data_IF_894998398294
#
_entry.id   IF_894998398294
#
_cell.length_a   1.000
_cell.length_b   1.000
_cell.length_c   1.000
_cell.angle_alpha   90.00
_cell.angle_beta   90.00
_cell.angle_gamma   90.00
#
_symmetry.space_group_name_H-M   'P 1'
#
loop_
_entity.id
_entity.type
_entity.pdbx_description
1 polymer ?
#
# COMPACT_ATOMS: atom_id res chain seq x y z
N UNK A 1 18.31 10.89 -17.72
CA UNK A 1 18.93 10.11 -18.61
C UNK A 1 19.75 9.11 -18.21
N UNK A 2 19.86 8.76 -17.13
CA UNK A 2 20.77 7.49 -16.15
C UNK A 2 20.25 6.44 -16.97
N UNK A 3 19.14 5.90 -17.04
CA UNK A 3 18.61 4.64 -18.19
C UNK A 3 18.93 4.96 -19.36
N UNK A 4 19.41 5.84 -20.12
CA UNK A 4 19.73 6.07 -21.85
C UNK A 4 21.55 5.77 -21.34
N UNK A 5 21.82 6.22 -20.37
CA UNK A 5 23.08 6.43 -20.00
C UNK A 5 23.80 4.57 -19.48
N UNK A 6 23.03 4.18 -19.03
CA UNK A 6 22.89 2.60 -18.94
C UNK A 6 22.58 1.73 -19.92
N UNK A 7 22.52 2.40 -21.17
CA UNK A 7 22.16 1.68 -22.23
C UNK A 7 20.98 0.40 -21.90
N UNK A 8 19.82 1.04 -21.20
CA UNK A 8 19.03 -0.18 -21.06
C UNK A 8 17.84 0.87 -21.90
N UNK A 9 17.47 -0.01 -22.75
CA UNK A 9 16.06 0.19 -23.80
C UNK A 9 14.68 0.04 -23.53
N UNK A 10 13.83 1.03 -23.75
CA UNK A 10 12.51 0.52 -23.48
C UNK A 10 11.56 0.74 -24.48
N UNK A 11 10.62 0.07 -24.85
CA UNK A 11 9.60 -0.21 -25.81
C UNK A 11 8.34 0.79 -25.99
N UNK A 12 8.01 1.32 -24.87
CA UNK A 12 6.60 1.79 -24.76
C UNK A 12 6.62 3.15 -24.77
N UNK A 13 5.85 4.19 -24.61
CA UNK A 13 5.71 5.43 -24.19
C UNK A 13 5.75 5.73 -22.93
N UNK A 14 6.38 6.87 -22.60
CA UNK A 14 6.80 7.03 -20.87
C UNK A 14 5.33 7.09 -20.16
N UNK A 15 4.62 6.81 -19.53
CA UNK A 15 3.41 7.08 -18.41
C UNK A 15 3.99 8.08 -17.49
N UNK A 16 3.30 9.07 -17.25
CA UNK A 16 3.50 9.94 -16.44
C UNK A 16 2.27 10.06 -15.02
N UNK A 17 2.90 9.50 -14.18
CA UNK A 17 1.72 8.66 -12.76
C UNK A 17 0.94 10.12 -12.71
N UNK A 18 0.96 11.19 -12.89
CA UNK A 18 -0.22 11.92 -12.38
C UNK A 18 -0.91 12.35 -13.79
N UNK A 19 -0.77 11.71 -14.87
CA UNK A 19 -1.98 11.64 -15.80
C UNK A 19 -2.76 10.18 -15.81
N UNK A 20 -2.96 9.38 -14.90
CA UNK A 20 -3.76 8.51 -13.92
C UNK A 20 -4.37 8.94 -12.96
N UNK A 21 -4.25 9.91 -12.11
CA UNK A 21 -5.29 10.34 -10.85
C UNK A 21 -6.43 10.25 -11.01
N UNK A 22 -7.30 10.26 -12.21
CA UNK A 22 -8.62 10.15 -12.33
C UNK A 22 -8.83 8.14 -12.27
N UNK A 23 -8.06 7.53 -12.90
CA UNK A 23 -8.37 6.15 -12.91
C UNK A 23 -7.96 5.79 -11.36
N UNK A 24 -6.90 6.52 -10.53
CA UNK A 24 -6.71 5.85 -8.82
C UNK A 24 -7.92 6.48 -8.21
N UNK A 25 -8.49 7.82 -8.61
CA UNK A 25 -9.60 8.33 -8.08
C UNK A 25 -11.01 7.31 -7.78
N UNK A 26 -11.05 6.29 -9.44
CA UNK A 26 -11.95 5.82 -9.52
C UNK A 26 -12.05 4.28 -8.72
N UNK A 27 -10.40 3.80 -8.37
CA UNK A 27 -10.29 3.14 -7.33
C UNK A 27 -10.85 3.43 -6.05
N UNK A 28 -10.34 4.26 -5.81
CA UNK A 28 -10.78 4.81 -4.53
C UNK A 28 -11.78 5.08 -3.96
N UNK A 29 -13.02 5.76 -4.96
CA UNK A 29 -14.20 5.12 -5.13
C UNK A 29 -14.93 4.22 -5.08
N UNK A 30 -14.94 3.15 -5.94
CA UNK A 30 -14.76 1.62 -5.75
C UNK A 30 -14.56 1.00 -4.47
N UNK A 31 -13.57 0.96 -3.87
CA UNK A 31 -12.98 0.68 -2.88
C UNK A 31 -13.75 1.22 -1.60
N UNK A 32 -14.10 2.28 -1.98
CA UNK A 32 -15.04 3.22 -0.50
C UNK A 32 -16.87 2.59 -0.76
N UNK A 33 -17.23 2.51 -1.93
CA UNK A 33 -18.22 1.99 -2.02
C UNK A 33 -18.52 -0.08 -1.49
N UNK A 34 -17.51 -0.58 -1.49
CA UNK A 34 -17.57 -1.59 -1.70
C UNK A 34 -17.81 -1.86 0.07
N UNK A 35 -16.93 -0.87 1.17
CA UNK A 35 -16.36 -1.12 2.46
C UNK A 35 -15.22 -1.95 2.84
N UNK A 36 -14.30 -1.90 1.82
CA UNK A 36 -13.08 -2.11 1.43
C UNK A 36 -12.33 -0.70 2.14
N UNK A 37 -12.43 0.30 1.77
CA UNK A 37 -11.84 1.53 2.57
C UNK A 37 -12.69 2.47 3.16
N UNK A 38 -12.12 3.51 3.81
CA UNK A 38 -13.61 4.19 5.09
C UNK A 38 -12.60 5.48 5.01
N UNK A 39 -13.35 6.47 5.23
CA UNK A 39 -12.81 7.74 5.86
C UNK A 39 -12.70 7.77 7.53
N UNK A 40 -11.72 8.76 7.24
CA UNK A 40 -10.61 9.00 8.08
C UNK A 40 -10.33 10.59 8.94
N UNK A 41 -10.92 10.75 9.93
CA UNK A 41 -11.14 12.24 9.64
C UNK A 41 -10.65 12.61 11.47
N UNK A 42 -9.29 11.46 11.35
CA UNK A 42 -8.88 11.82 13.01
C UNK A 42 -7.50 12.86 12.48
N UNK A 43 -7.16 13.87 13.15
CA UNK A 43 -6.13 14.88 13.47
C UNK A 43 -4.95 13.61 13.34
N UNK A 44 -3.73 14.50 12.70
CA UNK A 44 -2.84 13.95 12.67
C UNK A 44 -2.60 13.78 14.10
N UNK A 45 -2.39 14.64 14.99
CA UNK A 45 -1.81 14.91 16.66
C UNK A 45 -1.81 13.54 17.40
N UNK A 46 -3.21 12.76 16.86
CA UNK A 46 -3.31 11.40 17.33
C UNK A 46 -3.35 10.30 17.08
N UNK A 47 -2.22 10.45 15.83
CA UNK A 47 -1.56 9.19 15.34
C UNK A 47 -0.09 8.95 15.79
N UNK A 48 0.42 9.86 16.37
CA UNK A 48 1.84 9.84 17.19
C UNK A 48 2.03 9.32 18.29
N UNK A 49 0.73 8.72 19.11
CA UNK A 49 0.25 8.26 20.05
C UNK A 49 1.25 6.92 20.10
N UNK A 50 2.10 7.28 20.24
CA UNK A 50 2.98 5.48 20.98
C UNK A 50 2.23 5.27 22.38
N UNK A 51 0.61 4.77 22.32
CA UNK A 51 0.79 4.15 23.35
C UNK A 51 1.40 2.32 23.21
N UNK A 52 2.58 2.91 23.16
CA UNK A 52 3.29 1.28 23.48
C UNK A 52 3.46 1.28 24.93
N UNK A 53 2.14 0.53 25.23
CA UNK A 53 2.71 -0.07 26.54
C UNK A 53 2.82 -1.17 26.23
N UNK A 54 4.68 -1.14 26.93
CA UNK A 54 5.58 -2.65 26.68
C UNK A 54 5.09 -3.01 27.84
N UNK A 55 3.50 -4.26 27.19
CA UNK A 55 3.53 -5.27 27.73
C UNK A 55 3.59 -6.11 26.70
N UNK A 56 4.19 -7.42 27.28
CA UNK A 56 5.25 -8.53 26.07
C UNK A 56 3.89 -9.19 25.26
N UNK A 57 3.17 -8.77 24.74
CA UNK A 57 2.12 -8.88 23.99
C UNK A 57 2.60 -8.01 22.62
N UNK A 58 2.06 -9.60 21.61
CA UNK A 58 2.33 -8.97 20.31
C UNK A 58 2.24 -7.65 19.93
N UNK A 59 3.32 -6.87 19.35
CA UNK A 59 2.59 -5.41 18.74
C UNK A 59 1.74 -5.64 17.83
N UNK A 60 0.23 -4.93 18.15
CA UNK A 60 -1.43 -4.59 16.95
C UNK A 60 -1.18 -3.70 16.62
N UNK A 61 -0.87 -3.37 14.94
CA UNK A 61 -1.09 -2.47 14.37
C UNK A 61 -2.48 -1.91 14.88
N UNK A 62 -2.23 -0.46 14.63
CA UNK A 62 -3.49 0.87 15.13
C UNK A 62 -4.41 0.73 14.17
N UNK A 63 -5.77 0.34 14.91
CA UNK A 63 -6.95 0.50 14.03
C UNK A 63 -7.64 1.85 14.21
N UNK A 64 -8.35 2.67 13.19
CA UNK A 64 -8.65 3.87 13.53
C UNK A 64 -10.02 3.43 13.98
N UNK A 65 -10.51 4.14 15.24
CA UNK A 65 -12.01 4.55 15.45
C UNK A 65 -12.94 4.66 14.49
N UNK A 66 -12.37 5.66 13.24
CA UNK A 66 -13.25 5.47 12.11
C UNK A 66 -13.60 4.47 11.36
N UNK A 67 -13.13 2.98 11.33
CA UNK A 67 -12.83 2.05 10.46
C UNK A 67 -14.71 1.31 10.84
N UNK A 68 -15.54 1.28 11.64
CA UNK A 68 -16.02 0.46 11.26
C UNK A 68 -17.60 1.81 11.47
N UNK A 69 -17.49 3.00 11.77
CA UNK A 69 -18.49 3.63 11.14
C UNK A 69 -18.60 4.26 9.90
N UNK A 70 -19.37 3.60 9.47
CA UNK A 70 -19.68 3.35 8.07
C UNK A 70 -20.45 4.86 7.37
N UNK A 71 -21.00 5.14 8.28
CA UNK A 71 -22.05 6.41 8.11
C UNK A 71 -22.05 8.10 8.61
N UNK A 72 -20.26 8.11 9.54
CA UNK A 72 -20.37 9.69 9.82
C UNK A 72 -19.61 10.10 8.60
N UNK A 73 -20.58 11.25 7.41
CA UNK A 73 -20.14 12.02 7.06
C UNK A 73 -19.82 13.33 7.69
N UNK A 74 -18.63 13.68 7.83
CA UNK A 74 -18.76 14.77 8.66
C UNK A 74 -18.24 15.68 7.51
N UNK A 75 -19.24 16.62 6.34
CA UNK A 75 -18.77 17.06 5.18
C UNK A 75 -17.82 18.14 5.24
N UNK A 76 -17.70 18.85 6.48
CA UNK A 76 -17.09 19.93 6.49
C UNK A 76 -15.97 19.64 7.09
N UNK A 77 -15.17 18.82 7.30
CA UNK A 77 -14.05 18.21 7.91
C UNK A 77 -13.44 17.46 6.81
N UNK A 78 -11.76 17.85 6.86
CA UNK A 78 -11.03 17.48 5.66
C UNK A 78 -10.67 15.77 6.25
N UNK A 79 -10.63 14.81 5.25
CA UNK A 79 -10.46 13.51 5.57
C UNK A 79 -9.53 13.07 4.59
N UNK A 80 -9.15 11.69 5.28
CA UNK A 80 -8.11 10.95 4.48
C UNK A 80 -8.85 9.20 4.10
N UNK A 81 -8.46 9.05 3.27
CA UNK A 81 -9.59 7.56 3.21
C UNK A 81 -8.18 6.33 3.59
N UNK A 82 -8.63 5.62 4.50
CA UNK A 82 -8.05 4.63 4.44
C UNK A 82 -8.32 3.17 4.13
N UNK A 83 -7.12 2.36 3.91
CA UNK A 83 -7.85 0.90 3.58
C UNK A 83 -8.04 0.02 4.77
N UNK A 84 -9.30 -0.41 4.53
CA UNK A 84 -9.56 -1.43 5.61
C UNK A 84 -8.98 -2.70 5.67
N UNK A 85 -8.13 -2.95 6.22
CA UNK A 85 -6.97 -4.06 6.41
C UNK A 85 -7.96 -5.65 6.51
N UNK A 86 -8.12 -6.42 5.95
CA UNK A 86 -9.30 -7.72 6.54
C UNK A 86 -8.10 -8.37 7.82
N UNK A 87 -9.06 -8.81 9.11
CA UNK A 87 -8.58 -9.40 9.90
C UNK A 87 -8.75 -10.97 9.90
N UNK A 88 -9.97 -11.24 8.55
CA UNK A 88 -9.56 -13.04 8.01
C UNK A 88 -9.51 -13.09 6.59
N UNK A 89 -8.58 -13.54 6.30
CA UNK A 89 -7.53 -14.19 6.81
C UNK A 89 -6.59 -13.30 7.73
N UNK A 90 -6.15 -14.07 8.77
CA UNK A 90 -4.87 -13.73 9.49
C UNK A 90 -3.91 -13.13 8.69
N UNK A 91 -3.20 -13.72 8.35
CA UNK A 91 -1.93 -13.44 7.69
C UNK A 91 -1.76 -14.01 5.74
N UNK A 92 -0.99 -13.18 5.05
CA UNK A 92 -1.07 -13.37 3.95
C UNK A 92 0.18 -13.79 3.59
N UNK A 93 -0.13 -14.95 2.59
CA UNK A 93 1.23 -15.88 2.18
C UNK A 93 1.41 -15.25 0.53
N UNK A 94 2.52 -15.64 -0.05
CA UNK A 94 3.12 -15.10 -1.30
C UNK A 94 4.70 -15.74 -1.63
N UNK A 95 5.07 -15.78 -2.88
CA UNK A 95 6.50 -16.29 -3.49
C UNK A 95 6.72 -15.39 -3.94
N UNK A 96 8.13 -15.14 -3.35
CA UNK A 96 8.97 -13.69 -3.76
C UNK A 96 10.16 -14.80 -4.62
N UNK A 97 10.59 -14.58 -5.64
CA UNK A 97 11.76 -14.94 -6.31
C UNK A 97 12.90 -15.40 -6.10
N UNK A 98 13.14 -14.34 -5.17
CA UNK A 98 14.38 -14.39 -4.12
C UNK A 98 14.57 -14.70 -2.90
N UNK A 99 13.42 -14.49 -2.32
CA UNK A 99 13.32 -14.64 -1.02
C UNK A 99 12.84 -16.09 -0.57
N UNK A 100 12.03 -16.58 -1.71
CA UNK A 100 11.00 -17.77 -1.48
C UNK A 100 9.67 -17.61 -0.42
N UNK A 101 8.88 -18.50 -0.13
CA UNK A 101 7.81 -18.25 0.43
C UNK A 101 7.98 -17.37 1.56
N UNK A 102 6.77 -16.12 1.79
CA UNK A 102 7.09 -15.44 2.98
C UNK A 102 5.63 -15.19 3.70
N UNK A 103 5.16 -15.02 4.36
CA UNK A 103 4.16 -15.20 5.51
C UNK A 103 4.31 -13.84 6.52
N UNK A 104 2.89 -13.21 6.23
CA UNK A 104 2.54 -12.07 7.11
C UNK A 104 1.85 -12.16 7.83
N UNK A 105 1.69 -11.60 8.97
CA UNK A 105 0.69 -11.81 9.95
C UNK A 105 -0.08 -10.07 9.87
N UNK A 106 -0.89 -9.63 9.32
CA UNK A 106 -1.78 -8.96 8.88
C UNK A 106 -2.84 -8.03 10.15
N UNK A 107 -2.43 -9.08 11.30
CA UNK A 107 -2.67 -8.28 12.65
C UNK A 107 -1.22 -6.84 12.80
N UNK A 108 -0.11 -7.18 11.97
CA UNK A 108 1.09 -6.07 12.39
C UNK A 108 0.91 -5.02 11.24
N UNK A 109 0.09 -5.01 10.55
CA UNK A 109 -0.18 -4.33 9.12
C UNK A 109 -1.44 -3.17 9.91
N UNK A 110 -1.57 -1.98 9.95
CA UNK A 110 -1.76 -0.74 10.33
C UNK A 110 -3.35 -0.42 8.79
N UNK A 111 -4.32 0.07 9.27
CA UNK A 111 -5.46 0.38 8.16
C UNK A 111 -4.27 1.65 7.33
N UNK A 112 -3.78 1.38 6.43
CA UNK A 112 -3.00 2.27 5.44
C UNK A 112 -4.06 3.37 4.87
N UNK A 113 -3.01 4.77 4.69
CA UNK A 113 -3.44 5.50 3.70
C UNK A 113 -3.32 5.25 2.50
N UNK A 114 -4.58 5.44 1.45
CA UNK A 114 -4.63 5.27 -0.06
C UNK A 114 -5.50 6.83 -0.78
N UNK A 115 -5.72 7.28 -0.18
CA UNK A 115 -5.80 8.37 -0.28
C UNK A 115 -5.76 9.59 0.79
N UNK A 116 -4.92 11.03 0.06
CA UNK A 116 -4.64 11.90 0.89
C UNK A 116 -5.93 13.07 1.20
N UNK A 117 -5.65 14.03 2.09
CA UNK A 117 -6.99 15.05 2.30
C UNK A 117 -7.22 15.42 0.77
N UNK A 118 -6.33 15.82 -0.10
CA UNK A 118 -6.43 17.05 -1.18
C UNK A 118 -6.95 15.82 -2.44
N UNK A 119 -7.48 14.56 -1.49
CA UNK A 119 -7.65 13.28 -3.13
C UNK A 119 -6.83 12.85 -3.51
N UNK A 120 -5.27 13.17 -3.50
CA UNK A 120 -4.43 12.70 -4.53
C UNK A 120 -3.91 10.97 -3.82
N UNK A 121 -3.92 10.49 -4.45
CA UNK A 121 -3.65 8.86 -3.96
C UNK A 121 -1.75 8.51 -3.42
N UNK A 122 -1.71 7.49 -2.17
CA UNK A 122 -0.34 7.45 -2.11
C UNK A 122 0.18 6.23 -2.60
N UNK A 123 1.42 5.95 -2.35
CA UNK A 123 1.95 5.26 -3.49
C UNK A 123 1.54 3.97 -3.49
N UNK A 124 1.19 3.16 -2.78
CA UNK A 124 1.21 1.99 -2.57
C UNK A 124 -0.02 2.03 -3.30
N UNK A 125 -1.38 2.55 -3.53
CA UNK A 125 -2.77 2.97 -4.10
C UNK A 125 -2.22 2.82 -5.93
N UNK A 126 -1.17 4.18 -5.66
CA UNK A 126 -1.10 4.59 -7.47
C UNK A 126 -0.33 3.36 -8.21
N UNK A 127 0.70 2.67 -7.17
CA UNK A 127 1.63 1.76 -8.25
C UNK A 127 0.52 0.59 -8.45
N UNK A 128 0.28 0.30 -7.39
CA UNK A 128 -1.00 -0.87 -8.05
C UNK A 128 -1.89 -0.50 -9.04
N UNK A 129 -2.49 0.09 -9.26
CA UNK A 129 -3.15 0.95 -10.29
C UNK A 129 -2.84 1.26 -11.95
N UNK A 130 -1.87 2.08 -11.28
CA UNK A 130 -0.60 1.70 -12.24
C UNK A 130 -0.15 0.68 -13.20
N UNK A 131 0.41 -0.27 -12.12
CA UNK A 131 0.96 -1.36 -13.00
C UNK A 131 -0.23 -2.44 -13.10
N UNK A 132 -1.23 -2.27 -12.86
CA UNK A 132 -2.52 -2.87 -12.88
C UNK A 132 -2.93 -3.14 -14.78
N UNK A 133 -3.08 -1.48 -15.20
CA UNK A 133 -3.06 -0.99 -16.37
C UNK A 133 -2.13 -1.16 -17.17
N UNK A 134 -0.63 -1.27 -16.95
CA UNK A 134 0.41 -1.14 -17.49
C UNK A 134 0.55 -2.53 -18.15
N UNK A 135 0.22 -3.85 -17.23
CA UNK A 135 0.02 -5.14 -17.08
C UNK A 135 1.60 -5.64 -16.78
N UNK A 136 2.57 -4.92 -15.90
CA UNK A 136 3.08 -5.45 -14.77
C UNK A 136 3.24 -6.63 -14.57
N UNK A 137 4.23 -7.58 -15.33
CA UNK A 137 4.35 -8.98 -14.89
C UNK A 137 5.50 -9.80 -13.91
N UNK A 138 6.25 -8.50 -13.51
CA UNK A 138 7.38 -8.89 -12.44
C UNK A 138 7.40 -6.94 -12.02
N UNK A 139 7.50 -7.67 -10.44
CA UNK A 139 8.44 -6.22 -9.85
C UNK A 139 9.65 -6.73 -8.79
N UNK A 140 11.06 -5.81 -9.53
CA UNK A 140 12.07 -6.31 -8.78
C UNK A 140 12.42 -4.72 -8.24
N UNK A 141 13.19 -5.21 -6.86
CA UNK A 141 13.24 -4.03 -6.17
C UNK A 141 13.84 -4.16 -4.91
N UNK A 142 14.58 -3.49 -4.34
CA UNK A 142 15.03 -3.41 -2.36
C UNK A 142 14.18 -4.18 -1.81
N UNK A 143 14.65 -4.73 -0.81
CA UNK A 143 13.95 -5.52 0.28
C UNK A 143 13.22 -4.47 1.31
N UNK A 144 13.61 -3.43 1.31
CA UNK A 144 12.69 -2.13 2.37
C UNK A 144 11.38 -1.92 1.67
N UNK A 145 11.09 -2.45 0.59
CA UNK A 145 9.45 -2.51 -0.05
C UNK A 145 8.69 -3.62 0.50
N UNK A 146 9.53 -4.96 1.02
CA UNK A 146 8.84 -5.75 1.57
C UNK A 146 7.45 -5.61 1.98
N UNK A 147 7.40 -4.65 3.66
CA UNK A 147 6.79 -4.77 4.08
C UNK A 147 5.39 -3.54 2.64
N UNK A 148 5.70 -2.94 1.87
CA UNK A 148 5.05 -2.17 0.86
C UNK A 148 4.19 -3.07 0.31
N UNK A 149 5.16 -4.21 -0.75
CA UNK A 149 4.42 -5.66 -1.11
C UNK A 149 3.31 -6.21 -0.61
N UNK A 150 3.16 -6.31 0.87
CA UNK A 150 1.87 -7.00 1.45
C UNK A 150 0.60 -5.85 1.17
N UNK A 151 1.36 -4.70 1.83
CA UNK A 151 -0.26 -3.92 1.32
C UNK A 151 -0.39 -3.57 -0.33
N UNK A 152 0.61 -3.79 -1.02
CA UNK A 152 0.20 -3.97 -2.29
C UNK A 152 -0.98 -5.44 -2.41
N UNK A 153 -0.39 -6.29 -2.12
CA UNK A 153 -1.08 -6.99 -2.43
C UNK A 153 -2.06 -7.33 -1.77
N UNK A 154 -2.85 -6.81 -0.19
CA UNK A 154 -3.96 -6.82 0.01
C UNK A 154 -5.14 -5.55 -1.13
N UNK A 155 -4.42 -4.67 -1.80
CA UNK A 155 -4.78 -4.06 -2.81
C UNK A 155 -5.57 -4.83 -3.80
N UNK A 156 -4.64 -5.86 -4.40
CA UNK A 156 -4.86 -6.65 -5.58
C UNK A 156 -6.52 -7.65 -5.59
N UNK A 157 -6.09 -8.17 -3.89
CA UNK A 157 -6.77 -9.39 -3.51
C UNK A 157 -8.46 -8.30 -3.76
N UNK A 158 -8.32 -7.06 -3.28
CA UNK A 158 -9.43 -6.40 -2.77
C UNK A 158 -10.09 -6.24 -4.31
N UNK A 159 -9.30 -6.08 -4.75
CA UNK A 159 -9.53 -5.27 -6.34
C UNK A 159 -10.26 -6.89 -7.49
N UNK A 160 -10.14 -8.16 -6.65
CA UNK A 160 -9.47 -9.37 -7.79
C UNK A 160 -8.57 -9.71 -8.82
N UNK A 161 -7.30 -8.71 -8.86
CA UNK A 161 -6.68 -8.44 -10.03
C UNK A 161 -5.37 -9.64 -9.90
N UNK A 162 -4.94 -9.62 -10.87
CA UNK A 162 -3.93 -10.90 -11.00
C UNK A 162 -2.61 -9.69 -10.41
N UNK A 163 -1.73 -10.85 -9.56
CA UNK A 163 -0.51 -9.94 -8.83
C UNK A 163 0.43 -10.06 -9.89
N UNK A 164 1.27 -9.11 -9.99
CA UNK A 164 2.54 -9.24 -10.71
C UNK A 164 3.49 -10.40 -10.19
N UNK A 165 4.42 -10.69 -10.62
CA UNK A 165 5.37 -11.60 -9.55
C UNK A 165 6.78 -10.63 -9.01
N UNK A 166 6.69 -11.00 -7.18
CA UNK A 166 7.72 -10.28 -7.06
C UNK A 166 9.40 -10.72 -6.57
N UNK A 167 10.23 -9.83 -6.69
CA UNK A 167 11.55 -10.11 -6.71
C UNK A 167 12.32 -8.96 -5.46
N UNK A 168 12.63 -9.56 -4.14
CA UNK A 168 13.17 -8.60 -3.44
C UNK A 168 14.77 -9.01 -3.57
N UNK A 169 15.75 -7.93 -3.51
CA UNK A 169 16.79 -7.87 -3.73
C UNK A 169 17.42 -7.16 -2.56
N UNK A 170 18.56 -7.83 -1.85
CA UNK A 170 19.05 -7.32 -1.10
C UNK A 170 19.80 -5.92 -0.74
N UNK A 171 19.41 -5.34 -0.20
CA UNK A 171 20.24 -4.01 -0.37
C UNK A 171 21.76 -3.98 -0.01
N UNK A 172 22.39 -2.86 -1.06
CA UNK A 172 23.88 -2.80 -0.80
C UNK A 172 24.51 -2.02 -0.05
N UNK A 173 25.51 -2.70 0.85
CA UNK A 173 25.80 -1.99 1.84
C UNK A 173 27.11 -1.10 1.75
N UNK A 174 27.69 -0.03 2.07
CA UNK A 174 29.14 0.04 2.17
C UNK A 174 30.12 -0.71 3.21
N UNK A 175 31.13 -0.46 3.67
CA UNK A 175 32.11 -1.52 4.15
C UNK A 175 31.74 -1.40 5.76
N UNK A 176 31.22 -0.27 5.74
CA UNK A 176 30.67 0.52 7.47
C UNK A 176 29.22 -0.67 7.54
N UNK A 177 28.48 -1.10 6.39
CA UNK A 177 27.44 -1.76 6.88
C UNK A 177 25.97 -0.80 6.66
N UNK A 178 26.16 0.30 6.35
CA UNK A 178 25.52 1.41 6.20
C UNK A 178 24.71 1.17 4.64
#
# INVERSE_FOLDING_TARGET
>A
NDIKWLNIPWDEEIVFQRQNQNKHKQIIDYLLKKGLAFRCFAERENHTGSNFEKSGARETAFRSPWRDLSKNTEPDKQYVVRFKVPSEPSRINFTDKVRGELSWDLSTIEDFVIARSDGSSTYNLAVVVDDHNMKISHVIRGEDHLTNTVKQLLIYHALNWVTPEFAHIPLIHNEEGE
#
